data_IF_600039045018
#
_entry.id   IF_600039045018
#
_cell.length_a   1.000
_cell.length_b   1.000
_cell.length_c   1.000
_cell.angle_alpha   90.00
_cell.angle_beta   90.00
_cell.angle_gamma   90.00
#
_symmetry.space_group_name_H-M   'P 1'
#
loop_
_entity.id
_entity.type
_entity.pdbx_description
1 polymer ?
#
# COMPACT_ATOMS: atom_id res chain seq x y z
N UNK A 1 -43.08 -72.41 12.47
CA UNK A 1 -42.69 -71.00 12.43
C UNK A 1 -41.40 -70.84 11.18
N UNK A 2 -41.97 -71.00 9.88
CA UNK A 2 -40.54 -71.00 8.96
C UNK A 2 -40.35 -69.30 8.54
N UNK A 3 -38.97 -69.02 8.83
CA UNK A 3 -38.97 -67.26 8.63
C UNK A 3 -37.97 -67.65 7.64
N UNK A 4 -39.15 -66.66 6.45
CA UNK A 4 -38.72 -66.02 5.11
C UNK A 4 -37.35 -65.39 4.78
N UNK A 5 -36.20 -65.37 3.81
CA UNK A 5 -35.38 -64.28 3.90
C UNK A 5 -35.61 -63.18 2.91
N UNK A 6 -35.40 -62.47 4.01
CA UNK A 6 -35.38 -61.04 3.14
C UNK A 6 -34.66 -60.34 1.57
N UNK A 7 -34.97 -60.70 0.94
CA UNK A 7 -34.36 -60.40 -0.14
C UNK A 7 -33.90 -58.75 -0.29
N UNK A 8 -32.24 -58.57 -0.39
CA UNK A 8 -31.47 -57.74 -0.82
C UNK A 8 -31.63 -57.00 -2.08
N UNK A 9 -31.94 -55.35 -2.70
CA UNK A 9 -32.17 -55.21 -4.13
C UNK A 9 -31.00 -55.12 -4.81
N UNK A 10 -30.40 -55.72 -5.93
CA UNK A 10 -29.44 -54.94 -6.41
C UNK A 10 -29.28 -53.89 -6.94
N UNK A 11 -27.89 -53.13 -5.96
CA UNK A 11 -28.13 -52.42 -6.91
C UNK A 11 -27.35 -52.12 -8.17
N UNK A 12 -28.00 -51.44 -9.19
CA UNK A 12 -27.74 -51.10 -10.50
C UNK A 12 -26.43 -50.29 -10.38
N UNK A 13 -25.25 -51.00 -11.10
CA UNK A 13 -23.96 -49.84 -11.06
C UNK A 13 -24.46 -48.67 -11.95
N UNK A 14 -24.05 -47.68 -11.80
CA UNK A 14 -23.95 -46.13 -12.88
C UNK A 14 -22.78 -45.96 -11.80
N UNK A 15 -21.56 -46.04 -12.58
CA UNK A 15 -19.78 -45.84 -12.79
C UNK A 15 -20.09 -44.69 -13.73
N UNK A 16 -20.93 -43.51 -13.15
CA UNK A 16 -20.38 -42.15 -13.17
C UNK A 16 -19.28 -41.17 -12.56
N UNK A 17 -18.09 -41.73 -13.60
CA UNK A 17 -16.38 -40.96 -13.41
C UNK A 17 -16.62 -39.99 -13.56
N UNK A 18 -16.96 -39.37 -12.42
CA UNK A 18 -17.15 -37.87 -12.07
C UNK A 18 -14.85 -37.50 -12.08
N UNK A 19 -14.71 -37.19 -13.31
CA UNK A 19 -13.50 -37.08 -13.02
C UNK A 19 -13.43 -35.44 -12.30
N UNK A 20 -12.85 -35.54 -11.20
CA UNK A 20 -11.97 -34.15 -10.13
C UNK A 20 -12.00 -33.24 -10.94
N UNK A 21 -13.03 -32.11 -10.98
CA UNK A 21 -12.68 -31.09 -12.00
C UNK A 21 -11.29 -30.46 -11.85
N UNK A 22 -11.34 -30.23 -13.46
CA UNK A 22 -9.77 -29.53 -13.63
C UNK A 22 -9.56 -28.47 -12.63
N UNK A 23 -8.31 -27.86 -11.76
CA UNK A 23 -8.03 -27.49 -10.95
C UNK A 23 -8.24 -26.14 -11.96
N UNK A 24 -9.46 -24.96 -11.17
CA UNK A 24 -9.05 -23.70 -11.30
C UNK A 24 -7.62 -23.03 -11.03
N UNK A 25 -6.93 -23.31 -12.05
CA UNK A 25 -5.54 -22.99 -12.45
C UNK A 25 -5.81 -21.56 -12.34
N UNK A 26 -5.50 -20.83 -10.78
CA UNK A 26 -5.35 -19.55 -10.21
C UNK A 26 -4.34 -19.40 -11.24
N UNK A 27 -4.70 -18.38 -11.93
CA UNK A 27 -5.06 -16.73 -12.84
C UNK A 27 -3.23 -16.48 -12.01
N UNK A 28 -2.15 -16.96 -11.58
CA UNK A 28 -1.13 -16.12 -10.97
C UNK A 28 -1.20 -15.00 -12.23
N UNK A 29 -1.62 -13.63 -11.45
CA UNK A 29 -1.18 -12.64 -12.47
C UNK A 29 -0.52 -12.41 -12.66
N UNK A 30 0.17 -12.37 -14.01
CA UNK A 30 1.14 -12.29 -14.55
C UNK A 30 2.19 -11.52 -13.25
N UNK A 31 3.16 -11.69 -13.19
CA UNK A 31 4.39 -10.87 -12.37
C UNK A 31 5.09 -9.47 -13.31
N UNK A 32 4.09 -8.76 -13.55
CA UNK A 32 4.34 -7.74 -14.25
C UNK A 32 5.29 -6.69 -13.66
N UNK A 33 6.30 -6.23 -14.37
CA UNK A 33 6.77 -4.46 -13.58
C UNK A 33 5.79 -3.23 -13.75
N UNK A 34 4.07 -3.55 -14.11
CA UNK A 34 3.43 -2.96 -13.87
C UNK A 34 2.93 -2.41 -12.38
N UNK A 35 2.72 -0.93 -12.37
CA UNK A 35 2.55 -0.81 -10.96
C UNK A 35 1.02 -1.42 -9.92
N UNK A 36 0.41 -2.01 -10.94
CA UNK A 36 -0.98 -2.58 -10.69
C UNK A 36 -0.99 -3.87 -10.61
N UNK A 37 0.01 -4.20 -10.99
CA UNK A 37 0.14 -5.88 -10.44
C UNK A 37 0.32 -6.37 -9.32
N UNK A 38 1.24 -4.99 -8.52
CA UNK A 38 2.26 -5.26 -7.00
C UNK A 38 1.20 -5.62 -6.25
N UNK A 39 0.10 -5.25 -5.96
CA UNK A 39 -0.65 -5.51 -4.52
C UNK A 39 -1.17 -6.64 -5.07
N UNK A 40 -1.88 -7.39 -6.12
CA UNK A 40 -2.26 -9.38 -6.24
C UNK A 40 -1.51 -9.68 -6.04
N UNK A 41 -0.46 -9.88 -5.81
CA UNK A 41 0.40 -10.94 -5.21
C UNK A 41 0.50 -11.35 -3.86
N UNK A 42 -0.31 -9.89 -3.18
CA UNK A 42 -0.18 -9.98 -1.51
C UNK A 42 -1.55 -10.13 -0.86
N UNK A 43 -2.28 -10.13 -2.23
CA UNK A 43 -4.04 -10.77 -1.63
C UNK A 43 -4.35 -12.16 -1.33
N UNK A 44 -5.03 -11.98 -0.69
CA UNK A 44 -5.77 -13.43 -0.12
C UNK A 44 -6.93 -13.96 -0.76
N UNK A 45 -7.02 -14.95 -1.20
CA UNK A 45 -7.83 -15.35 -1.90
C UNK A 45 -9.44 -15.08 -1.38
N UNK A 46 -10.59 -14.47 -1.63
CA UNK A 46 -11.85 -13.52 -1.06
C UNK A 46 -11.44 -12.48 -0.63
N UNK A 47 -10.00 -11.85 -0.37
CA UNK A 47 -9.83 -10.51 0.34
C UNK A 47 -10.68 -9.39 -0.50
N UNK A 48 -11.21 -8.61 -0.74
CA UNK A 48 -11.58 -7.19 -1.06
C UNK A 48 -11.02 -6.33 -0.72
N UNK A 49 -10.41 -5.29 -2.15
CA UNK A 49 -10.38 -4.18 -1.64
C UNK A 49 -10.91 -3.39 -1.91
N UNK A 50 -10.98 -2.45 -0.63
CA UNK A 50 -11.95 -1.62 -0.88
C UNK A 50 -10.95 0.16 -1.29
N UNK A 51 -9.95 0.41 -0.81
CA UNK A 51 -9.43 1.52 -1.37
C UNK A 51 -7.76 1.17 -1.72
N UNK A 52 -7.82 1.53 -2.77
CA UNK A 52 -5.60 1.87 -3.37
C UNK A 52 -5.83 2.74 -3.86
N UNK A 53 -4.52 3.63 -2.58
CA UNK A 53 -3.54 4.81 -2.98
C UNK A 53 -2.02 4.62 -3.26
N UNK A 54 -1.55 5.44 -4.29
CA UNK A 54 -0.61 5.35 -4.22
C UNK A 54 0.25 7.12 -3.22
N UNK A 55 1.38 6.55 -2.99
CA UNK A 55 2.01 7.50 -2.37
C UNK A 55 2.33 9.09 -3.50
N UNK A 56 2.03 10.11 -3.20
CA UNK A 56 2.24 11.36 -3.98
C UNK A 56 3.25 11.80 -4.00
N UNK A 57 3.65 11.49 -5.51
CA UNK A 57 5.18 12.57 -5.83
C UNK A 57 5.24 13.57 -5.50
N UNK A 58 3.95 14.07 -5.86
CA UNK A 58 3.96 16.15 -5.12
C UNK A 58 4.06 16.27 -3.55
N UNK A 59 3.70 15.84 -2.77
CA UNK A 59 4.25 16.21 -1.96
C UNK A 59 5.43 15.68 -0.78
N UNK A 60 5.76 14.18 -1.44
CA UNK A 60 7.84 13.94 -1.41
C UNK A 60 8.47 15.08 -2.39
N UNK A 61 7.92 15.58 -3.77
CA UNK A 61 8.97 16.61 -4.10
C UNK A 61 8.95 17.67 -3.29
N UNK A 62 7.51 18.40 -3.04
CA UNK A 62 7.46 19.72 -2.67
C UNK A 62 7.69 19.86 -0.80
N UNK A 63 8.02 18.67 -0.25
CA UNK A 63 8.42 17.94 1.03
C UNK A 63 10.77 18.49 0.65
N UNK A 64 11.16 18.07 -0.71
CA UNK A 64 12.35 18.35 -0.88
C UNK A 64 12.50 19.40 -0.93
N UNK A 65 11.89 20.38 -1.52
CA UNK A 65 12.32 21.89 -2.78
C UNK A 65 13.15 23.05 -1.38
N UNK A 66 12.87 22.63 -0.26
CA UNK A 66 13.50 23.78 0.41
C UNK A 66 15.20 23.26 0.57
N UNK A 67 15.36 21.41 0.36
CA UNK A 67 16.68 20.94 0.85
C UNK A 67 17.25 20.96 -0.67
N UNK A 68 16.78 21.08 -1.32
CA UNK A 68 17.51 21.65 -2.68
C UNK A 68 17.86 22.94 -3.38
N UNK A 69 16.98 24.09 -2.95
CA UNK A 69 17.04 25.16 -2.82
C UNK A 69 18.29 25.35 -1.53
N UNK A 70 18.70 24.95 -0.64
CA UNK A 70 19.51 25.32 0.38
C UNK A 70 20.91 24.35 -0.32
N UNK A 71 20.77 23.36 -0.96
CA UNK A 71 22.07 22.79 -1.45
C UNK A 71 22.51 23.57 -3.02
N UNK A 72 21.41 24.18 -3.85
CA UNK A 72 21.76 24.94 -5.14
C UNK A 72 22.47 26.18 -4.22
N UNK A 73 21.99 26.65 -3.13
CA UNK A 73 22.71 28.54 -2.67
C UNK A 73 23.80 28.22 -1.97
N UNK A 74 24.25 27.23 -1.35
CA UNK A 74 25.35 26.76 -0.26
C UNK A 74 26.05 26.60 -1.80
N UNK A 75 26.16 25.67 -3.26
CA UNK A 75 26.78 24.96 -3.93
C UNK A 75 27.36 26.47 -4.59
N UNK A 76 26.24 27.13 -4.72
CA UNK A 76 26.63 28.64 -5.50
C UNK A 76 27.71 29.88 -4.69
N UNK A 77 27.03 29.82 -3.59
CA UNK A 77 28.60 30.26 -2.77
C UNK A 77 29.77 29.64 -2.38
N UNK A 78 30.27 28.25 -2.77
CA UNK A 78 31.14 28.03 -2.02
C UNK A 78 31.89 27.96 -3.66
N UNK A 79 31.27 27.95 -4.75
CA UNK A 79 31.89 28.45 -6.21
C UNK A 79 32.27 29.77 -6.20
N UNK A 80 31.68 30.91 -5.54
CA UNK A 80 31.96 31.86 -5.81
C UNK A 80 33.17 32.47 -4.70
N UNK A 81 33.29 31.97 -3.82
CA UNK A 81 33.98 31.85 -2.62
C UNK A 81 35.07 31.54 -2.77
N UNK A 82 35.55 30.17 -3.43
CA UNK A 82 36.33 29.33 -3.35
C UNK A 82 37.39 29.19 -4.95
N UNK A 83 36.29 29.42 -5.98
CA UNK A 83 37.10 29.74 -7.59
C UNK A 83 36.76 28.30 -8.17
N UNK A 84 37.13 28.76 -9.45
CA UNK A 84 36.71 27.57 -10.30
C UNK A 84 36.90 26.52 -10.12
N UNK A 85 37.79 25.96 -9.49
CA UNK A 85 38.67 25.35 -9.02
C UNK A 85 37.91 23.76 -7.91
N UNK A 86 36.98 23.97 -7.62
CA UNK A 86 35.97 23.34 -6.75
C UNK A 86 34.89 23.08 -7.35
N UNK A 87 34.49 23.48 -8.61
CA UNK A 87 33.53 23.41 -9.41
C UNK A 87 32.75 22.30 -10.02
N UNK A 88 33.90 21.15 -10.30
CA UNK A 88 33.60 19.95 -10.60
C UNK A 88 33.43 18.82 -9.08
N UNK A 89 34.00 19.67 -8.33
CA UNK A 89 33.25 19.02 -6.74
C UNK A 89 31.94 18.82 -6.56
N UNK A 90 31.40 20.36 -6.64
CA UNK A 90 30.13 20.88 -6.69
C UNK A 90 29.57 20.01 -7.11
N UNK A 91 29.54 20.17 -8.60
CA UNK A 91 28.72 18.91 -9.62
C UNK A 91 28.77 18.07 -9.32
N UNK A 92 29.88 17.05 -9.06
CA UNK A 92 29.42 15.86 -8.54
C UNK A 92 28.58 15.72 -7.63
N UNK A 93 28.89 16.27 -6.74
CA UNK A 93 28.13 16.33 -5.10
C UNK A 93 26.58 16.77 -5.62
N UNK A 94 26.24 18.07 -6.19
CA UNK A 94 24.79 17.93 -6.78
C UNK A 94 24.50 16.82 -8.15
N UNK A 95 24.82 16.49 -8.62
CA UNK A 95 24.44 15.09 -9.02
C UNK A 95 24.10 13.83 -8.43
N UNK A 96 25.05 13.80 -6.98
CA UNK A 96 24.77 12.33 -6.47
C UNK A 96 23.67 12.59 -5.69
N UNK A 97 23.32 14.12 -5.21
CA UNK A 97 22.29 14.47 -4.31
C UNK A 97 21.01 14.16 -5.41
N UNK A 98 21.29 14.76 -6.52
CA UNK A 98 19.39 14.68 -7.61
C UNK A 98 19.59 13.03 -7.92
N UNK A 99 20.18 12.30 -7.67
CA UNK A 99 20.88 10.83 -7.97
C UNK A 99 19.65 10.29 -7.07
N UNK A 100 20.25 10.68 -5.95
CA UNK A 100 19.25 10.19 -4.53
C UNK A 100 18.06 10.67 -4.26
N UNK A 101 17.53 11.79 -4.46
CA UNK A 101 16.84 12.06 -4.67
C UNK A 101 15.23 11.49 -5.78
N UNK A 102 16.00 11.45 -6.93
CA UNK A 102 15.05 10.46 -8.00
C UNK A 102 14.95 9.19 -7.39
N UNK A 103 15.92 8.40 -7.19
CA UNK A 103 15.64 7.28 -6.58
C UNK A 103 14.83 7.23 -5.44
N UNK A 104 14.60 8.15 -4.34
CA UNK A 104 13.62 8.07 -3.47
C UNK A 104 11.89 8.46 -4.05
N UNK A 105 12.02 9.50 -5.16
CA UNK A 105 10.68 9.87 -5.97
C UNK A 105 10.60 8.29 -6.68
N UNK A 106 11.65 7.53 -7.53
CA UNK A 106 10.88 6.29 -8.13
C UNK A 106 10.42 5.48 -6.94
N UNK A 107 11.22 5.33 -5.57
CA UNK A 107 10.37 4.63 -4.40
C UNK A 107 9.19 4.73 -4.04
N UNK A 108 8.89 6.09 -4.27
CA UNK A 108 7.37 6.96 -3.33
C UNK A 108 5.93 6.30 -4.81
N UNK A 109 6.75 6.43 -6.10
CA UNK A 109 6.19 6.35 -7.24
C UNK A 109 5.40 4.47 -7.22
N UNK A 110 6.17 3.74 -6.72
CA UNK A 110 6.50 2.20 -6.42
C UNK A 110 5.40 2.16 -5.12
N UNK A 111 5.20 3.05 -4.37
CA UNK A 111 4.32 2.43 -2.90
C UNK A 111 3.08 2.65 -3.41
N UNK A 112 2.78 1.54 -2.86
CA UNK A 112 1.10 1.55 -2.97
C UNK A 112 0.78 0.96 -1.79
N UNK A 113 -0.66 2.14 -1.21
CA UNK A 113 -1.17 1.89 0.17
C UNK A 113 -2.48 1.30 0.05
N UNK A 114 -2.73 -0.31 0.22
CA UNK A 114 -4.24 -0.91 0.19
C UNK A 114 -4.80 -1.00 1.34
N UNK A 115 -6.38 -0.24 1.08
CA UNK A 115 -7.19 -1.05 1.97
C UNK A 115 -8.54 -1.87 2.00
N UNK A 116 -8.00 -2.80 2.80
CA UNK A 116 -8.79 -4.37 2.25
C UNK A 116 -10.57 -4.14 3.02
N UNK A 117 -10.78 -5.17 3.34
CA UNK A 117 -12.04 -5.95 4.18
C UNK A 117 -11.30 -6.48 5.32
N UNK A 118 -10.15 -7.36 5.41
CA UNK A 118 -9.31 -7.56 6.43
C UNK A 118 -8.27 -7.00 7.57
N UNK A 119 -7.39 -6.28 6.38
CA UNK A 119 -6.19 -5.38 6.84
C UNK A 119 -6.09 -4.16 5.91
N UNK A 120 -5.15 -2.93 6.87
CA UNK A 120 -4.40 -2.19 5.99
C UNK A 120 -2.87 -2.49 5.80
N UNK A 121 -2.46 -2.70 4.26
CA UNK A 121 -1.24 -2.82 3.83
C UNK A 121 -0.51 -1.91 3.30
N UNK A 122 1.27 -1.89 3.57
CA UNK A 122 1.98 -1.07 2.10
C UNK A 122 2.61 -1.69 1.63
N UNK A 123 2.89 -1.60 0.50
CA UNK A 123 3.35 -2.16 -0.29
C UNK A 123 4.61 -1.09 -1.38
N UNK A 124 5.85 -1.70 -0.53
CA UNK A 124 6.88 -0.21 -1.56
C UNK A 124 8.09 -1.55 -2.05
N UNK A 125 8.72 -0.90 -2.67
CA UNK A 125 10.07 -0.74 -3.21
C UNK A 125 10.62 -1.16 -4.85
N UNK A 126 11.33 -1.04 -5.63
CA UNK A 126 11.41 -0.60 -6.66
C UNK A 126 12.12 -2.35 -7.05
N UNK A 127 13.46 -2.57 -6.69
CA UNK A 127 14.09 -4.06 -6.84
C UNK A 127 14.19 -4.93 -5.88
N UNK A 128 13.37 -4.27 -4.09
CA UNK A 128 13.38 -5.88 -3.45
C UNK A 128 11.87 -5.12 -2.85
N UNK A 129 10.84 -5.52 -2.89
CA UNK A 129 9.69 -5.47 -2.29
C UNK A 129 9.33 -5.97 -0.99
N UNK A 130 8.54 -5.07 -0.20
CA UNK A 130 8.29 -5.04 1.10
C UNK A 130 7.25 -5.40 0.99
N UNK A 131 6.21 -6.13 1.63
CA UNK A 131 4.50 -6.00 2.23
C UNK A 131 4.35 -5.68 3.62
N UNK A 132 4.16 -4.84 4.17
CA UNK A 132 3.58 -4.87 5.39
C UNK A 132 2.60 -4.35 5.59
N UNK A 133 1.66 -5.05 6.86
CA UNK A 133 0.15 -4.89 6.92
C UNK A 133 0.05 -5.01 8.72
N UNK A 134 -1.59 -4.35 8.76
CA UNK A 134 -2.15 -4.44 10.22
C UNK A 134 -3.38 -5.18 9.59
N UNK A 135 -4.07 -6.12 10.42
CA UNK A 135 -5.20 -6.27 10.66
C UNK A 135 -6.09 -5.64 11.42
N UNK A 136 -6.92 -5.10 10.83
CA UNK A 136 -8.08 -4.02 12.07
C UNK A 136 -7.74 -3.92 13.16
N UNK A 137 -8.54 -5.35 13.46
CA UNK A 137 -8.45 -6.09 15.12
C UNK A 137 -7.31 -5.33 15.90
N UNK A 138 -6.20 -4.98 15.19
CA UNK A 138 -5.04 -4.51 16.11
C UNK A 138 -4.59 -3.05 15.66
N UNK A 139 -5.32 -2.44 14.97
CA UNK A 139 -5.55 -1.10 15.13
C UNK A 139 -5.97 -0.25 16.34
N UNK A 140 -5.05 0.14 16.92
CA UNK A 140 -5.68 0.90 18.18
C UNK A 140 -5.63 2.63 18.01
N UNK A 141 -5.11 3.55 17.35
CA UNK A 141 -5.76 4.82 17.13
C UNK A 141 -5.13 4.71 15.40
N UNK A 142 -5.87 6.27 15.39
CA UNK A 142 -5.55 6.67 13.65
C UNK A 142 -5.27 8.19 13.95
N UNK A 143 -3.90 8.56 13.71
CA UNK A 143 -3.84 10.11 13.85
C UNK A 143 -3.34 10.56 12.11
N UNK A 144 -3.94 11.79 11.40
CA UNK A 144 -4.11 12.59 11.08
C UNK A 144 -3.05 13.33 11.21
N UNK A 145 -1.85 13.86 10.55
CA UNK A 145 -0.98 14.89 10.94
C UNK A 145 -0.91 15.79 8.87
N UNK A 146 -0.77 16.80 9.44
CA UNK A 146 -0.23 17.97 8.52
C UNK A 146 1.01 18.86 8.60
N UNK A 147 2.13 18.77 7.48
CA UNK A 147 3.28 19.61 7.69
C UNK A 147 2.86 20.64 6.39
N UNK A 148 3.16 22.46 7.05
CA UNK A 148 2.95 23.79 5.72
C UNK A 148 3.44 22.60 4.51
N UNK A 149 4.32 22.09 4.39
CA UNK A 149 4.95 21.44 3.10
C UNK A 149 3.71 20.76 2.44
N UNK A 150 2.66 19.72 3.10
CA UNK A 150 1.89 19.05 2.85
C UNK A 150 0.76 19.74 2.67
N UNK A 151 0.14 20.50 3.41
CA UNK A 151 -0.99 21.63 2.77
C UNK A 151 -0.75 21.82 1.68
N UNK A 152 0.42 22.54 1.57
CA UNK A 152 0.80 22.89 0.20
C UNK A 152 0.13 22.05 -1.28
N UNK A 153 0.94 20.86 -0.90
CA UNK A 153 0.66 19.79 -1.63
C UNK A 153 -0.73 19.11 -1.79
N UNK A 154 -1.33 19.38 -0.67
CA UNK A 154 -2.68 18.84 -0.82
C UNK A 154 -2.42 17.44 -0.54
N UNK A 155 -1.45 16.99 -0.06
CA UNK A 155 -1.62 15.63 0.48
C UNK A 155 -1.49 15.79 2.66
N UNK A 156 -1.24 14.41 3.37
CA UNK A 156 -1.44 14.02 4.45
C UNK A 156 -0.07 13.17 4.53
N UNK A 157 -0.04 13.19 6.07
CA UNK A 157 0.71 11.50 7.10
C UNK A 157 -0.36 11.18 7.71
N UNK A 158 -0.69 10.03 7.37
CA UNK A 158 -1.28 9.20 8.73
C UNK A 158 -0.99 8.19 9.35
N UNK A 159 -1.13 8.11 10.59
CA UNK A 159 0.31 7.41 11.54
C UNK A 159 -1.45 6.28 11.87
N UNK A 160 -0.69 5.15 12.01
CA UNK A 160 -1.69 3.78 12.96
C UNK A 160 -0.89 3.42 13.53
N UNK A 161 -1.51 3.62 14.95
CA UNK A 161 -0.72 2.77 15.88
C UNK A 161 -1.68 1.29 15.90
N UNK A 162 -0.87 0.57 16.45
CA UNK A 162 -1.32 -1.02 16.56
C UNK A 162 -0.32 -1.25 18.08
N UNK A 163 -1.61 -2.33 18.41
CA UNK A 163 -1.09 -2.88 19.94
C UNK A 163 0.32 -3.91 19.77
N UNK A 164 0.43 -4.15 18.18
CA UNK A 164 2.01 -4.68 18.29
C UNK A 164 3.04 -3.82 17.63
N UNK A 165 3.96 -3.76 18.18
CA UNK A 165 4.99 -2.58 18.35
C UNK A 165 5.67 -3.31 17.01
N UNK A 166 5.39 -4.35 16.18
CA UNK A 166 6.63 -5.18 15.70
C UNK A 166 5.97 -4.79 14.14
N UNK A 167 4.86 -4.57 14.43
CA UNK A 167 4.08 -4.31 12.83
C UNK A 167 4.63 -2.96 11.69
N UNK A 168 5.44 -3.50 11.08
CA UNK A 168 6.15 -2.32 9.93
C UNK A 168 5.22 -1.09 9.39
N UNK A 169 4.06 -1.35 9.38
CA UNK A 169 3.40 -0.12 8.40
C UNK A 169 2.51 0.75 10.56
N UNK A 170 3.96 1.44 10.56
CA UNK A 170 3.70 2.90 11.59
C UNK A 170 2.52 4.22 10.79
N UNK A 171 3.15 4.51 9.25
CA UNK A 171 2.87 5.63 8.74
C UNK A 171 2.40 5.34 7.74
N UNK A 172 1.56 6.44 6.67
CA UNK A 172 1.25 6.34 5.75
C UNK A 172 1.78 7.69 4.86
N UNK A 173 2.28 7.85 4.18
CA UNK A 173 3.14 9.06 4.08
C UNK A 173 2.84 9.88 2.81
N UNK A 174 2.37 10.94 2.45
CA UNK A 174 2.14 12.13 1.34
C UNK A 174 0.68 11.24 0.37
N UNK A 175 0.02 10.72 1.03
CA UNK A 175 -1.30 10.52 0.48
C UNK A 175 -2.68 11.63 -0.23
N UNK A 176 -2.47 11.47 -1.35
CA UNK A 176 -3.20 12.20 -2.32
C UNK A 176 -5.07 12.03 -1.61
N UNK A 177 -5.81 13.04 -1.43
CA UNK A 177 -6.74 13.21 -0.63
C UNK A 177 -7.15 12.88 0.97
N UNK A 178 -6.46 13.37 1.52
CA UNK A 178 -5.81 12.59 2.87
C UNK A 178 -7.39 12.53 3.94
N UNK A 179 -8.88 13.48 3.57
CA UNK A 179 -9.30 13.26 3.87
C UNK A 179 -10.29 12.25 3.77
N UNK A 180 -10.84 11.75 2.49
CA UNK A 180 -11.43 10.90 2.21
C UNK A 180 -10.52 9.48 2.46
N UNK A 181 -9.41 9.25 2.81
CA UNK A 181 -8.79 8.31 3.03
C UNK A 181 -8.96 7.91 4.19
N UNK A 182 -8.85 8.94 4.94
CA UNK A 182 -8.72 8.95 6.71
C UNK A 182 -10.30 8.77 6.94
N UNK A 183 -11.45 9.30 6.19
CA UNK A 183 -12.62 8.75 6.64
C UNK A 183 -12.61 6.63 6.52
N UNK A 184 -12.65 6.83 5.45
CA UNK A 184 -12.52 5.28 4.85
C UNK A 184 -11.49 4.02 5.90
N UNK A 185 -10.31 4.95 6.44
CA UNK A 185 -9.63 3.72 7.65
C UNK A 185 -10.39 4.20 9.31
N UNK A 186 -11.35 5.24 9.43
CA UNK A 186 -11.44 5.34 10.75
C UNK A 186 -13.25 4.51 9.96
N UNK A 187 -13.75 4.80 9.17
CA UNK A 187 -14.91 3.46 9.06
C UNK A 187 -14.94 2.04 9.17
N UNK A 188 -13.77 1.66 8.50
CA UNK A 188 -12.98 0.56 8.55
C UNK A 188 -13.16 -0.06 10.08
N UNK A 189 -12.13 0.84 10.87
CA UNK A 189 -12.00 0.51 12.17
C UNK A 189 -13.26 0.49 12.99
N UNK A 190 -14.44 1.43 12.88
CA UNK A 190 -15.00 0.94 13.85
C UNK A 190 -16.61 0.04 13.50
N UNK A 191 -16.62 -0.07 12.39
CA UNK A 191 -17.23 -1.34 11.41
C UNK A 191 -17.09 -3.03 12.22
N UNK A 192 -14.95 -2.97 12.31
CA UNK A 192 -14.59 -3.90 13.08
C UNK A 192 -14.72 -4.44 14.64
N UNK A 193 -14.87 -3.32 15.06
CA UNK A 193 -15.01 -3.11 16.39
C UNK A 193 -16.36 -3.23 16.81
N UNK A 194 -17.27 -3.44 16.02
CA UNK A 194 -18.93 -3.37 16.15
C UNK A 194 -19.46 -2.00 16.61
N UNK A 195 -19.09 -0.46 16.64
CA UNK A 195 -19.94 0.85 16.50
C UNK A 195 -20.68 1.06 15.55
N UNK A 196 -20.06 0.59 14.46
CA UNK A 196 -21.26 0.78 13.39
C UNK A 196 -21.28 -0.40 11.99
N UNK A 197 -22.55 -0.25 11.67
CA UNK A 197 -22.86 -1.32 10.27
C UNK A 197 -22.26 -0.53 9.05
N UNK A 198 -21.58 -1.17 8.19
CA UNK A 198 -21.23 -0.94 6.71
C UNK A 198 -22.62 -1.15 5.83
N UNK A 199 -23.55 -0.27 5.69
CA UNK A 199 -24.71 -0.58 4.78
C UNK A 199 -23.71 0.11 3.45
N UNK A 200 -23.10 0.91 2.92
CA UNK A 200 -22.06 1.28 1.91
C UNK A 200 -20.73 1.22 2.33
N UNK A 201 -20.14 1.21 1.30
CA UNK A 201 -18.56 1.84 1.26
C UNK A 201 -18.10 3.06 0.77
N UNK A 202 -17.59 4.10 1.64
CA UNK A 202 -17.42 5.36 1.17
C UNK A 202 -17.46 5.65 -0.31
N UNK A 203 -17.94 6.33 -0.59
CA UNK A 203 -17.45 6.86 -1.96
C UNK A 203 -16.96 7.75 -2.44
N UNK A 204 -16.15 8.37 -3.02
CA UNK A 204 -15.11 9.70 -3.17
C UNK A 204 -16.57 10.46 -3.88
N UNK A 205 -16.33 11.77 -3.52
CA UNK A 205 -16.52 12.87 -3.62
C UNK A 205 -16.39 13.62 -4.98
N UNK A 206 -17.27 13.67 -5.87
CA UNK A 206 -17.21 14.02 -7.61
C UNK A 206 -16.24 15.15 -7.40
#
# INVERSE_FOLDING_TARGET
MTVEPVRRPRASGGRGSQRPGAGQSQDRAPRGWHPDDIVAGYLVPGERVVLEETRSIRGFLVGQILWILLALVLAGFVVGTVGSGVAALVVLCLAVLGGVIGYRALQAWFTRYVVTDLRVMRVHGVLNRHAEFIPWGKVTDITRSETIFQWLARTATIRIESANERSGLHTIDDVDDPGFFYQVLVEMVDHKQGRVSLTEPPRRPG
#
